data_IF_045188620868
#
_entry.id   IF_045188620868
#
_cell.length_a   1.000
_cell.length_b   1.000
_cell.length_c   1.000
_cell.angle_alpha   90.00
_cell.angle_beta   90.00
_cell.angle_gamma   90.00
#
_symmetry.space_group_name_H-M   'P 1'
#
loop_
_entity.id
_entity.type
_entity.pdbx_description
1 polymer ?
#
# COMPACT_ATOMS: atom_id res chain seq x y z
N UNK A 1 -72.36 10.03 13.34
CA UNK A 1 -71.61 9.39 12.78
C UNK A 1 -70.04 9.24 13.38
N UNK A 2 -70.22 7.71 13.85
CA UNK A 2 -68.73 7.57 14.68
C UNK A 2 -67.72 6.47 13.75
N UNK A 3 -66.84 7.25 13.91
CA UNK A 3 -65.67 6.50 13.25
C UNK A 3 -64.67 5.55 14.15
N UNK A 4 -64.77 4.85 14.75
CA UNK A 4 -63.59 3.90 15.70
C UNK A 4 -62.22 3.67 14.22
N UNK A 5 -61.50 3.72 15.30
CA UNK A 5 -60.15 3.40 14.73
C UNK A 5 -59.60 1.81 15.65
N UNK A 6 -59.57 1.36 15.15
CA UNK A 6 -58.70 -0.23 14.71
C UNK A 6 -57.26 0.25 14.88
N UNK A 7 -56.70 -0.03 16.09
CA UNK A 7 -55.15 -0.39 16.34
C UNK A 7 -54.79 -1.93 16.29
N UNK A 8 -54.38 -2.63 15.23
CA UNK A 8 -53.32 -3.67 15.06
C UNK A 8 -52.19 -4.04 16.25
N UNK A 9 -52.29 -4.85 16.71
CA UNK A 9 -50.94 -5.12 17.72
C UNK A 9 -49.95 -6.43 16.99
N UNK A 10 -48.92 -5.73 16.39
CA UNK A 10 -47.78 -7.19 15.84
C UNK A 10 -47.06 -7.56 17.18
N UNK A 11 -47.17 -8.76 17.90
CA UNK A 11 -46.52 -9.43 18.78
C UNK A 11 -45.77 -10.47 17.36
N UNK A 12 -44.68 -10.40 17.83
CA UNK A 12 -43.61 -11.55 16.94
C UNK A 12 -42.86 -12.16 17.77
N UNK A 13 -42.85 -13.34 18.02
CA UNK A 13 -42.51 -14.40 18.61
C UNK A 13 -41.75 -15.81 17.94
N UNK A 14 -40.20 -15.31 18.42
CA UNK A 14 -39.47 -16.10 17.57
C UNK A 14 -38.43 -17.31 18.91
N UNK A 15 -38.80 -18.28 18.63
CA UNK A 15 -38.62 -19.88 19.37
C UNK A 15 -37.09 -19.92 18.88
N UNK A 16 -36.30 -20.77 20.05
CA UNK A 16 -34.84 -21.08 19.78
C UNK A 16 -34.84 -22.53 18.81
N UNK A 17 -33.86 -22.59 18.76
CA UNK A 17 -33.11 -23.79 18.76
C UNK A 17 -32.48 -24.58 16.99
N UNK A 18 -31.05 -24.67 16.97
CA UNK A 18 -30.62 -25.58 16.46
C UNK A 18 -28.63 -25.58 15.87
N UNK A 19 -28.20 -26.39 16.90
CA UNK A 19 -26.48 -26.07 17.20
C UNK A 19 -26.45 -26.98 16.06
N UNK A 20 -24.90 -26.53 15.49
CA UNK A 20 -24.21 -27.51 14.61
C UNK A 20 -23.01 -27.24 14.88
N UNK A 21 -22.70 -28.65 14.94
CA UNK A 21 -20.87 -29.48 15.01
C UNK A 21 -20.11 -28.77 14.62
N UNK A 22 -18.77 -28.85 15.23
CA UNK A 22 -17.48 -28.01 15.16
C UNK A 22 -16.74 -28.81 13.97
N UNK A 23 -15.77 -28.52 12.93
CA UNK A 23 -14.48 -29.50 12.22
C UNK A 23 -13.27 -28.74 13.24
N UNK A 24 -12.20 -29.39 13.50
CA UNK A 24 -10.74 -28.51 13.97
C UNK A 24 -10.10 -27.67 12.51
N UNK A 25 -9.40 -26.68 13.52
CA UNK A 25 -8.76 -25.82 12.57
C UNK A 25 -7.02 -26.72 12.42
N UNK A 26 -6.46 -26.10 11.54
CA UNK A 26 -4.91 -26.67 11.11
C UNK A 26 -3.85 -25.52 11.36
N UNK A 27 -3.00 -25.98 12.21
CA UNK A 27 -1.69 -25.64 13.14
C UNK A 27 -0.96 -24.88 12.15
N UNK A 28 -0.72 -24.71 10.97
CA UNK A 28 0.15 -23.88 10.38
C UNK A 28 -0.25 -22.30 9.90
N UNK A 29 -1.16 -21.70 10.20
CA UNK A 29 -1.45 -19.96 9.91
C UNK A 29 -0.53 -19.41 10.48
N UNK A 30 0.07 -19.62 11.90
CA UNK A 30 0.97 -18.86 12.85
C UNK A 30 2.41 -18.29 12.37
N UNK A 31 2.90 -19.44 11.18
CA UNK A 31 4.11 -19.07 10.72
C UNK A 31 4.58 -18.25 9.91
N UNK A 32 3.51 -17.77 9.15
CA UNK A 32 3.99 -16.25 8.17
C UNK A 32 3.90 -15.08 8.84
N UNK A 33 3.42 -15.23 10.12
CA UNK A 33 3.77 -13.54 10.37
C UNK A 33 4.59 -13.66 11.46
N UNK A 34 5.78 -14.41 11.73
CA UNK A 34 6.72 -14.43 13.01
C UNK A 34 7.56 -14.08 11.91
N UNK A 35 8.27 -13.67 11.11
CA UNK A 35 9.45 -13.52 10.76
C UNK A 35 10.32 -11.99 10.45
N UNK A 36 9.62 -11.03 11.48
CA UNK A 36 10.08 -9.84 10.83
C UNK A 36 10.39 -9.11 12.36
N UNK A 37 10.31 -9.09 13.39
CA UNK A 37 9.95 -8.34 14.61
C UNK A 37 11.40 -8.64 15.44
N UNK A 38 12.58 -8.82 15.09
CA UNK A 38 14.14 -8.62 15.83
C UNK A 38 14.51 -7.04 15.72
N UNK A 39 14.46 -6.39 14.99
CA UNK A 39 15.46 -5.01 14.83
C UNK A 39 14.93 -3.75 15.27
N UNK A 40 13.82 -3.25 16.25
CA UNK A 40 13.35 -2.52 16.81
C UNK A 40 13.25 -2.76 18.37
N UNK A 41 14.25 -2.91 19.01
CA UNK A 41 14.05 -3.49 20.52
C UNK A 41 14.08 -2.43 21.59
N UNK A 42 13.13 -1.11 21.60
CA UNK A 42 13.04 -0.91 22.77
C UNK A 42 11.52 -0.36 23.19
N UNK A 43 11.37 -0.98 24.54
CA UNK A 43 10.08 -0.45 24.94
C UNK A 43 9.70 0.76 24.76
N UNK A 44 8.88 1.19 24.39
CA UNK A 44 7.93 2.47 24.39
C UNK A 44 7.49 3.11 25.34
N UNK A 45 7.98 3.97 26.60
CA UNK A 45 7.49 4.48 28.07
C UNK A 45 5.94 5.01 27.33
N UNK A 46 5.55 5.69 26.63
CA UNK A 46 4.39 6.23 26.22
C UNK A 46 3.29 5.17 26.31
N UNK A 47 3.57 3.95 25.96
CA UNK A 47 2.52 2.99 26.09
C UNK A 47 1.82 2.94 27.74
N UNK A 48 3.14 3.44 28.75
CA UNK A 48 2.97 2.82 30.20
C UNK A 48 2.05 3.79 30.81
N UNK A 49 1.26 4.69 30.39
CA UNK A 49 1.09 6.07 31.12
C UNK A 49 -0.47 6.23 30.98
N UNK A 50 -0.87 5.61 29.86
CA UNK A 50 -2.11 6.01 30.01
C UNK A 50 -3.40 4.33 29.99
N UNK A 51 -3.18 4.25 30.83
CA UNK A 51 -4.15 2.93 31.08
C UNK A 51 -5.40 3.71 31.93
N UNK A 52 -6.72 3.95 31.41
CA UNK A 52 -7.59 4.49 32.49
C UNK A 52 -7.76 3.55 33.49
N UNK A 53 -7.77 3.76 34.57
CA UNK A 53 -8.25 3.47 36.06
C UNK A 53 -9.53 3.58 35.65
N UNK A 54 -9.99 2.06 35.47
CA UNK A 54 -11.24 0.93 36.05
C UNK A 54 -12.42 1.27 35.55
N UNK A 55 -13.03 0.15 34.79
CA UNK A 55 -14.50 -0.39 35.24
C UNK A 55 -14.72 -1.66 34.21
N UNK A 56 -14.64 -2.58 34.66
CA UNK A 56 -14.93 -4.10 34.38
C UNK A 56 -16.52 -3.98 34.11
N UNK A 57 -16.37 -4.16 32.46
CA UNK A 57 -17.68 -4.32 31.59
C UNK A 57 -17.48 -5.15 30.78
N UNK A 58 -18.71 -6.09 31.40
CA UNK A 58 -18.67 -7.64 30.22
C UNK A 58 -19.34 -6.88 28.92
N UNK A 59 -18.01 -7.19 28.12
CA UNK A 59 -18.57 -7.05 26.21
C UNK A 59 -19.57 -8.39 26.28
N UNK A 60 -20.31 -8.10 25.89
CA UNK A 60 -21.12 -9.08 25.20
C UNK A 60 -20.35 -9.76 24.22
N UNK A 61 -20.34 -11.55 23.76
CA UNK A 61 -19.58 -11.99 22.79
C UNK A 61 -19.61 -11.30 21.56
N UNK A 62 -18.85 -11.04 20.78
CA UNK A 62 -18.82 -11.01 19.12
C UNK A 62 -19.19 -12.31 18.81
N UNK A 63 -20.27 -12.18 17.37
CA UNK A 63 -20.64 -12.98 16.51
C UNK A 63 -18.86 -13.49 16.10
N UNK A 64 -18.47 -14.49 15.95
CA UNK A 64 -17.19 -14.99 14.74
C UNK A 64 -17.62 -14.29 13.82
N UNK A 65 -16.37 -13.72 13.26
CA UNK A 65 -16.19 -13.66 11.63
C UNK A 65 -16.06 -14.87 10.78
N UNK A 66 -17.03 -14.67 9.74
CA UNK A 66 -17.30 -15.98 8.56
C UNK A 66 -16.54 -15.60 7.64
N UNK A 67 -15.40 -16.31 6.69
CA UNK A 67 -14.56 -16.03 6.18
C UNK A 67 -15.19 -16.86 4.38
N UNK A 68 -15.56 -15.81 3.63
CA UNK A 68 -15.53 -15.92 2.31
C UNK A 68 -14.45 -15.79 1.34
N UNK A 69 -13.63 -16.58 0.79
CA UNK A 69 -12.89 -16.28 -0.68
C UNK A 69 -12.72 -17.74 -0.59
N UNK A 70 -13.04 -18.71 -1.38
CA UNK A 70 -12.34 -19.78 -2.33
C UNK A 70 -13.63 -20.15 -3.21
N UNK A 71 -12.71 -19.46 -4.53
CA UNK A 71 -12.85 -20.63 -6.05
C UNK A 71 -12.59 -19.44 -6.82
N UNK A 72 -11.71 -19.44 -7.25
CA UNK A 72 -11.21 -18.94 -8.79
C UNK A 72 -10.25 -19.59 -9.14
N UNK A 73 -10.86 -21.14 -10.21
CA UNK A 73 -10.60 -22.03 -11.14
C UNK A 73 -10.44 -21.47 -11.87
N UNK A 74 -9.16 -21.46 -12.77
CA UNK A 74 -9.03 -21.70 -13.87
C UNK A 74 -7.60 -20.45 -14.69
N UNK A 75 -6.76 -21.00 -15.59
CA UNK A 75 -5.92 -20.21 -16.43
C UNK A 75 -4.62 -19.76 -16.53
N UNK A 76 -3.66 -20.52 -17.02
CA UNK A 76 -2.45 -20.05 -18.05
C UNK A 76 -1.10 -20.16 -17.01
N UNK A 77 -0.01 -20.74 -16.80
CA UNK A 77 0.88 -20.30 -16.68
C UNK A 77 2.01 -20.68 -17.86
N UNK A 78 2.80 -19.72 -17.83
CA UNK A 78 3.66 -19.94 -18.99
C UNK A 78 5.26 -20.77 -18.54
N UNK A 79 4.77 -21.83 -19.36
CA UNK A 79 6.30 -22.59 -19.23
C UNK A 79 7.19 -22.12 -19.73
N UNK A 80 8.55 -22.00 -19.11
CA UNK A 80 9.95 -22.13 -19.56
C UNK A 80 10.80 -21.90 -17.92
N UNK A 81 11.35 -23.13 -17.49
CA UNK A 81 12.16 -23.27 -17.06
C UNK A 81 13.23 -24.42 -17.80
N UNK A 82 14.93 -23.47 -18.02
CA UNK A 82 15.61 -24.25 -19.62
C UNK A 82 16.07 -25.06 -17.90
N UNK A 83 16.68 -26.30 -18.34
CA UNK A 83 17.20 -27.07 -17.38
C UNK A 83 18.78 -26.76 -16.78
N UNK A 84 18.90 -26.85 -15.51
CA UNK A 84 20.24 -26.96 -15.17
C UNK A 84 20.95 -27.83 -15.60
N UNK A 85 22.29 -27.85 -15.83
CA UNK A 85 23.64 -28.85 -15.87
C UNK A 85 23.41 -29.69 -14.63
N UNK A 86 23.62 -30.30 -14.35
CA UNK A 86 24.32 -31.59 -13.34
C UNK A 86 25.39 -31.83 -13.41
N UNK A 87 26.09 -31.13 -12.24
CA UNK A 87 27.44 -32.02 -12.07
C UNK A 87 27.72 -33.10 -11.43
N UNK A 88 28.05 -33.51 -13.13
CA UNK A 88 29.06 -35.04 -12.81
C UNK A 88 30.35 -35.24 -12.13
N UNK A 89 30.70 -35.77 -11.18
CA UNK A 89 31.82 -36.47 -10.88
C UNK A 89 32.24 -37.46 -11.16
N UNK A 90 33.82 -37.25 -11.60
CA UNK A 90 34.79 -37.60 -12.30
C UNK A 90 36.12 -37.92 -11.20
N UNK A 91 35.97 -39.14 -11.32
CA UNK A 91 37.27 -39.31 -11.04
C UNK A 91 38.36 -39.21 -11.09
N UNK A 92 39.91 -39.37 -10.88
CA UNK A 92 41.57 -39.36 -11.34
C UNK A 92 42.16 -40.58 -11.95
N UNK A 93 42.64 -40.24 -13.12
CA UNK A 93 43.21 -41.17 -13.85
C UNK A 93 44.77 -39.98 -14.42
N UNK A 94 45.81 -40.00 -14.11
CA UNK A 94 46.71 -40.72 -14.71
C UNK A 94 47.66 -40.04 -15.59
N UNK A 95 48.78 -39.58 -15.47
CA UNK A 95 50.11 -39.29 -16.60
C UNK A 95 49.98 -40.07 -17.74
N UNK A 96 50.10 -39.56 -18.68
CA UNK A 96 51.56 -40.12 -20.03
C UNK A 96 51.49 -39.01 -20.92
N UNK A 97 52.76 -38.57 -20.97
CA UNK A 97 53.93 -38.05 -21.60
C UNK A 97 53.45 -38.18 -23.23
N UNK A 98 54.35 -37.00 -23.93
CA UNK A 98 55.39 -36.69 -25.28
C UNK A 98 54.29 -35.76 -26.57
N UNK A 99 55.21 -34.93 -26.71
CA UNK A 99 56.05 -34.45 -27.48
C UNK A 99 55.52 -34.25 -29.10
N UNK A 100 55.90 -33.14 -29.44
CA UNK A 100 55.71 -33.10 -31.16
C UNK A 100 54.74 -31.34 -31.63
N UNK A 101 54.95 -29.90 -31.86
CA UNK A 101 56.32 -29.06 -32.58
C UNK A 101 55.58 -28.32 -33.25
N UNK A 102 56.59 -27.50 -32.69
CA UNK A 102 55.88 -26.26 -34.00
C UNK A 102 55.51 -26.00 -35.41
N UNK A 103 54.82 -24.39 -35.22
CA UNK A 103 55.30 -22.85 -35.65
C UNK A 103 53.94 -22.24 -35.96
N UNK A 104 54.54 -20.85 -35.34
CA UNK A 104 54.31 -19.54 -35.61
C UNK A 104 53.23 -18.82 -36.00
N UNK A 105 53.14 -17.94 -35.62
CA UNK A 105 52.31 -16.59 -36.29
C UNK A 105 51.51 -15.97 -35.13
N UNK A 106 51.94 -15.12 -33.87
CA UNK A 106 52.09 -13.44 -34.08
C UNK A 106 51.13 -13.24 -34.93
N UNK A 107 49.80 -12.61 -33.68
CA UNK A 107 49.59 -11.24 -34.03
C UNK A 107 48.37 -11.22 -32.80
N UNK A 108 48.72 -9.69 -32.17
CA UNK A 108 47.70 -8.86 -31.25
C UNK A 108 47.54 -9.66 -30.24
N UNK A 109 47.97 -8.74 -28.88
CA UNK A 109 47.73 -8.77 -27.59
C UNK A 109 46.62 -8.13 -27.64
N UNK A 110 45.24 -8.42 -27.40
CA UNK A 110 44.70 -7.36 -27.07
C UNK A 110 44.90 -7.32 -25.01
N UNK A 111 44.59 -6.56 -24.62
CA UNK A 111 44.97 -6.07 -23.20
C UNK A 111 43.99 -6.24 -22.67
N UNK A 112 43.06 -7.09 -22.46
CA UNK A 112 42.13 -7.42 -21.23
C UNK A 112 42.43 -7.16 -20.04
N UNK A 113 42.32 -6.08 -19.54
CA UNK A 113 42.26 -5.70 -17.95
C UNK A 113 41.25 -6.41 -17.80
N UNK A 114 40.73 -7.05 -16.78
CA UNK A 114 39.92 -7.52 -15.79
C UNK A 114 39.47 -6.91 -14.35
N UNK A 115 39.81 -5.78 -14.17
CA UNK A 115 39.55 -4.97 -12.62
C UNK A 115 39.39 -6.50 -12.01
N UNK A 116 40.13 -7.13 -11.06
CA UNK A 116 40.21 -7.95 -10.28
C UNK A 116 39.67 -6.81 -8.91
N UNK A 117 38.14 -7.26 -8.85
CA UNK A 117 37.44 -6.55 -7.29
C UNK A 117 38.96 -7.70 -6.17
N UNK A 118 39.23 -6.69 -5.39
CA UNK A 118 39.84 -7.19 -4.44
C UNK A 118 38.55 -7.36 -2.93
N UNK A 119 38.61 -8.47 -2.58
CA UNK A 119 38.00 -9.08 -1.63
C UNK A 119 38.07 -8.62 -0.55
N UNK A 120 37.94 -7.62 0.24
CA UNK A 120 38.20 -7.00 1.26
C UNK A 120 37.70 -8.03 2.58
N UNK A 121 38.08 -8.61 3.28
CA UNK A 121 37.71 -9.29 4.06
C UNK A 121 37.13 -8.67 5.45
N UNK A 122 36.27 -8.33 5.36
CA UNK A 122 36.08 -7.46 6.62
C UNK A 122 36.07 -8.39 8.10
N UNK A 123 37.26 -8.21 8.75
CA UNK A 123 36.95 -8.61 10.06
C UNK A 123 36.35 -7.69 10.65
N UNK A 124 34.97 -8.46 11.63
CA UNK A 124 34.18 -7.54 12.83
C UNK A 124 35.22 -7.55 13.74
N UNK A 125 35.17 -6.61 14.38
CA UNK A 125 35.91 -5.67 15.47
C UNK A 125 35.06 -6.87 16.81
N UNK A 126 36.13 -7.70 16.93
CA UNK A 126 35.83 -8.48 18.63
C UNK A 126 35.30 -7.11 19.29
N UNK A 127 34.34 -6.63 20.13
CA UNK A 127 34.50 -6.38 20.91
C UNK A 127 34.56 -7.31 22.41
N UNK A 128 35.56 -7.22 23.28
CA UNK A 128 35.94 -7.67 24.60
C UNK A 128 34.61 -6.82 25.92
N UNK A 129 33.66 -8.41 25.99
CA UNK A 129 32.78 -7.51 26.97
C UNK A 129 32.96 -8.53 28.25
N UNK A 130 34.34 -8.39 28.70
CA UNK A 130 34.62 -9.07 30.26
C UNK A 130 34.61 -7.63 31.22
N UNK A 131 33.49 -6.91 31.58
CA UNK A 131 33.65 -6.52 32.63
C UNK A 131 32.28 -5.55 33.04
N UNK A 132 31.08 -6.28 33.51
CA UNK A 132 29.78 -5.83 34.06
C UNK A 132 29.94 -6.01 35.66
N UNK A 133 30.35 -5.72 36.26
CA UNK A 133 29.97 -6.28 38.02
C UNK A 133 28.71 -6.41 37.95
N UNK A 134 28.25 -7.79 38.97
CA UNK A 134 26.86 -7.48 39.26
C UNK A 134 25.98 -6.77 39.86
N UNK A 135 24.63 -6.52 39.65
CA UNK A 135 24.01 -6.33 40.53
C UNK A 135 22.82 -7.29 40.60
N UNK A 136 22.92 -8.22 41.34
CA UNK A 136 21.82 -9.57 41.84
C UNK A 136 20.79 -8.82 42.19
N UNK A 137 19.58 -8.31 41.21
CA UNK A 137 18.42 -7.51 41.74
C UNK A 137 17.19 -9.10 40.86
N UNK A 138 16.53 -9.85 41.50
CA UNK A 138 15.75 -10.48 41.63
C UNK A 138 14.13 -9.85 41.17
N UNK A 139 14.36 -9.39 39.64
CA UNK A 139 13.49 -9.00 38.85
C UNK A 139 12.59 -9.84 37.37
N UNK A 140 12.43 -11.30 38.24
CA UNK A 140 11.41 -12.09 37.35
C UNK A 140 9.83 -11.57 37.88
N UNK A 141 9.64 -10.49 36.68
CA UNK A 141 8.34 -10.62 36.70
C UNK A 141 7.19 -10.01 35.74
N UNK A 142 8.22 -8.94 35.01
CA UNK A 142 7.77 -8.15 33.96
C UNK A 142 7.39 -8.36 32.30
N UNK A 143 7.84 -9.68 32.08
CA UNK A 143 8.10 -9.80 30.26
C UNK A 143 6.17 -10.14 29.89
N UNK A 144 5.55 -10.55 30.58
CA UNK A 144 3.75 -10.91 29.89
C UNK A 144 3.42 -9.69 29.93
N UNK A 145 3.50 -8.26 30.68
CA UNK A 145 2.62 -7.29 30.09
C UNK A 145 3.12 -6.25 29.01
N UNK A 146 4.23 -6.88 28.54
CA UNK A 146 5.19 -6.60 27.52
C UNK A 146 4.25 -7.13 26.18
N UNK A 147 4.51 -8.59 26.17
CA UNK A 147 3.32 -9.18 24.88
C UNK A 147 2.38 -8.53 24.65
N UNK A 148 1.13 -7.95 25.79
CA UNK A 148 -0.08 -7.51 25.71
C UNK A 148 0.33 -6.08 25.06
N UNK A 149 1.15 -5.55 25.44
CA UNK A 149 1.24 -4.38 24.54
C UNK A 149 1.67 -4.46 22.79
N UNK A 150 2.31 -6.01 22.16
CA UNK A 150 2.80 -6.12 21.47
C UNK A 150 1.07 -6.69 20.34
N UNK A 151 0.20 -6.50 21.12
CA UNK A 151 -1.08 -7.47 20.68
C UNK A 151 -1.11 -6.70 19.18
N UNK A 152 -1.48 -7.30 18.01
CA UNK A 152 -2.12 -6.37 16.98
C UNK A 152 -3.18 -5.53 17.33
N UNK A 153 -3.98 -5.84 18.09
CA UNK A 153 -5.22 -5.28 18.81
C UNK A 153 -5.08 -4.53 19.94
N UNK A 154 -3.97 -4.02 20.47
CA UNK A 154 -4.08 -2.61 21.78
C UNK A 154 -4.96 -1.53 21.02
N UNK A 155 -4.79 -1.10 20.06
CA UNK A 155 -5.74 0.07 19.48
C UNK A 155 -7.30 -0.18 19.86
N UNK A 156 -7.54 -1.16 20.23
CA UNK A 156 -9.23 -1.84 20.85
C UNK A 156 -9.26 -1.17 22.07
N UNK A 157 -8.02 -1.67 23.06
CA UNK A 157 -8.28 -0.68 24.36
C UNK A 157 -8.28 0.26 24.57
N UNK A 158 -7.71 1.06 23.65
CA UNK A 158 -7.93 2.76 23.76
C UNK A 158 -9.42 3.37 23.33
N UNK A 159 -10.24 1.86 22.92
CA UNK A 159 -12.00 2.55 22.46
C UNK A 159 -12.57 2.17 23.84
N UNK A 160 -12.12 1.98 24.95
CA UNK A 160 -12.92 1.45 26.67
C UNK A 160 -13.42 2.45 26.52
N UNK A 161 -14.40 2.95 25.41
CA UNK A 161 -15.66 3.94 25.59
C UNK A 161 -16.62 3.89 24.48
N UNK A 162 -17.92 4.51 24.64
CA UNK A 162 -19.25 4.20 23.89
C UNK A 162 -18.79 5.20 22.69
N UNK A 163 -19.37 5.05 21.56
CA UNK A 163 -18.91 6.07 20.53
C UNK A 163 -20.54 6.44 20.04
N UNK A 164 -21.11 7.46 19.99
CA UNK A 164 -22.10 8.00 19.68
C UNK A 164 -22.36 8.15 18.34
N UNK A 165 -23.46 7.74 17.39
CA UNK A 165 -23.82 8.38 16.38
C UNK A 165 -23.62 9.91 16.10
N UNK A 166 -23.36 10.24 14.59
CA UNK A 166 -23.17 11.56 14.33
C UNK A 166 -24.47 12.61 14.34
N UNK A 167 -25.13 11.68 14.36
CA UNK A 167 -27.20 12.15 14.40
C UNK A 167 -26.95 12.51 16.11
N UNK A 168 -26.72 12.16 16.97
CA UNK A 168 -26.74 11.88 18.45
C UNK A 168 -26.02 13.15 18.83
N UNK A 169 -24.40 12.96 18.44
CA UNK A 169 -24.00 14.36 18.92
C UNK A 169 -23.08 14.02 18.33
N UNK A 170 -22.35 16.02 17.98
CA UNK A 170 -21.42 16.44 17.40
C UNK A 170 -19.96 15.92 18.02
N UNK A 171 -18.85 15.51 16.99
CA UNK A 171 -17.75 14.97 17.45
C UNK A 171 -17.41 15.56 18.27
N UNK A 172 -16.73 17.02 18.72
CA UNK A 172 -16.62 18.09 19.23
C UNK A 172 -17.06 18.12 20.92
N UNK A 173 -17.74 17.43 21.01
CA UNK A 173 -18.28 17.20 22.07
C UNK A 173 -18.57 16.10 22.74
N UNK A 174 -17.32 14.77 22.17
CA UNK A 174 -17.50 13.50 22.50
C UNK A 174 -15.72 13.53 23.27
N UNK A 175 -15.92 13.97 24.60
CA UNK A 175 -14.42 14.34 25.22
C UNK A 175 -13.56 12.74 25.19
N UNK A 176 -13.79 11.84 25.00
CA UNK A 176 -13.03 10.63 24.71
C UNK A 176 -12.27 10.63 22.92
N UNK A 177 -13.13 11.02 22.77
CA UNK A 177 -12.79 11.50 21.56
C UNK A 177 -11.54 12.64 20.98
N UNK A 178 -12.05 13.34 21.65
CA UNK A 178 -10.77 14.49 21.70
C UNK A 178 -9.93 14.19 22.55
N UNK A 179 -9.67 13.55 23.64
CA UNK A 179 -8.85 13.25 23.92
C UNK A 179 -7.70 11.93 23.45
N UNK A 180 -8.21 11.51 22.88
CA UNK A 180 -7.85 10.25 22.28
C UNK A 180 -7.52 10.95 20.49
N UNK A 181 -7.32 11.81 19.96
CA UNK A 181 -7.49 12.99 19.04
C UNK A 181 -5.98 13.80 19.43
N UNK A 182 -6.15 14.25 20.34
CA UNK A 182 -5.10 15.10 21.06
C UNK A 182 -4.18 14.30 21.59
N UNK A 183 -4.15 12.63 22.21
CA UNK A 183 -2.92 12.20 22.27
C UNK A 183 -2.37 11.23 20.92
N UNK A 184 -3.08 11.24 19.68
CA UNK A 184 -2.72 10.97 18.62
C UNK A 184 -1.85 11.86 18.31
N UNK A 185 -2.09 13.46 17.85
CA UNK A 185 -1.39 14.40 17.66
C UNK A 185 -0.21 14.85 18.30
N UNK A 186 -0.29 14.40 19.35
CA UNK A 186 1.12 14.62 20.67
C UNK A 186 1.80 13.34 20.67
N UNK A 187 2.19 12.60 19.74
CA UNK A 187 2.85 11.63 19.54
C UNK A 187 3.55 12.11 18.26
N UNK A 188 3.02 13.14 17.22
CA UNK A 188 3.77 14.00 16.14
C UNK A 188 4.61 14.96 16.76
N UNK A 189 4.38 15.65 17.47
CA UNK A 189 5.52 16.57 18.15
C UNK A 189 6.57 16.60 17.18
N UNK A 190 7.60 17.82 17.35
CA UNK A 190 8.63 17.30 16.61
C UNK A 190 9.50 17.11 18.14
N UNK A 191 10.46 16.35 18.02
CA UNK A 191 11.14 15.03 18.88
C UNK A 191 10.15 14.37 19.71
N UNK A 192 9.51 13.89 19.13
CA UNK A 192 8.51 13.13 20.32
C UNK A 192 9.14 11.72 20.02
N UNK A 193 9.55 10.81 20.96
CA UNK A 193 10.20 9.74 21.16
C UNK A 193 9.68 8.45 20.86
N UNK A 194 8.01 9.02 20.61
CA UNK A 194 7.03 7.90 20.15
C UNK A 194 7.36 6.92 19.08
N UNK A 195 7.35 5.55 19.49
CA UNK A 195 7.56 4.58 18.19
C UNK A 195 6.63 4.97 17.11
N UNK A 196 6.83 3.87 15.67
CA UNK A 196 5.62 3.78 14.91
C UNK A 196 4.86 3.02 14.86
N UNK A 197 5.61 2.11 16.02
CA UNK A 197 4.45 0.98 16.41
C UNK A 197 3.04 1.63 17.28
N UNK A 198 3.48 2.92 18.12
CA UNK A 198 2.55 3.79 19.02
C UNK A 198 1.73 4.55 18.01
N UNK A 199 2.50 5.04 17.59
CA UNK A 199 1.58 6.37 16.16
C UNK A 199 0.60 4.98 15.67
N UNK A 200 1.01 4.00 15.12
CA UNK A 200 -0.16 3.38 14.45
C UNK A 200 -1.35 2.96 15.54
N UNK A 201 -0.63 2.54 16.52
CA UNK A 201 -1.88 2.14 17.41
C UNK A 201 -3.15 3.16 17.78
N UNK A 202 -2.47 4.46 17.87
CA UNK A 202 -3.29 5.89 17.92
C UNK A 202 -4.09 5.93 16.72
N UNK A 203 -3.13 5.57 15.79
CA UNK A 203 -3.66 6.13 14.21
C UNK A 203 -5.15 5.08 14.13
N UNK A 204 -5.32 3.80 14.36
CA UNK A 204 -6.17 3.03 13.95
C UNK A 204 -6.84 3.02 15.24
N UNK A 205 -7.12 3.43 16.26
CA UNK A 205 -7.85 3.76 16.86
C UNK A 205 -8.97 4.93 16.40
N UNK A 206 -7.60 6.19 16.11
CA UNK A 206 -8.63 7.24 15.87
C UNK A 206 -9.85 7.21 14.80
N UNK A 207 -9.42 6.63 13.67
CA UNK A 207 -9.67 5.92 12.37
C UNK A 207 -10.93 5.07 12.79
N UNK A 208 -10.82 4.41 13.32
CA UNK A 208 -12.23 3.40 13.52
C UNK A 208 -12.83 4.29 14.47
N UNK A 209 -12.47 4.96 15.76
CA UNK A 209 -13.84 5.79 15.81
C UNK A 209 -13.91 6.64 15.11
N UNK A 210 -13.63 7.46 14.29
CA UNK A 210 -14.60 8.53 12.96
C UNK A 210 -14.99 7.52 12.48
N UNK A 211 -14.92 6.49 11.91
CA UNK A 211 -15.59 5.89 10.71
C UNK A 211 -16.81 5.57 11.60
N UNK A 212 -16.71 4.80 12.96
CA UNK A 212 -17.83 4.31 13.45
C UNK A 212 -19.17 5.37 14.24
N UNK A 213 -18.30 6.83 14.03
CA UNK A 213 -18.89 7.85 14.68
C UNK A 213 -19.73 8.32 13.16
N UNK A 214 -19.31 8.70 12.08
CA UNK A 214 -20.07 8.60 10.29
C UNK A 214 -20.74 7.36 9.85
N UNK A 215 -20.33 6.62 10.28
CA UNK A 215 -20.88 4.77 9.63
C UNK A 215 -21.46 4.03 11.02
N UNK A 216 -22.42 4.53 11.48
CA UNK A 216 -22.80 3.81 12.92
C UNK A 216 -23.71 2.65 12.17
N UNK A 217 -23.21 1.73 13.12
CA UNK A 217 -24.65 0.51 13.07
C UNK A 217 -26.44 0.51 13.39
N UNK A 218 -26.07 1.82 14.03
CA UNK A 218 -27.66 2.07 13.62
C UNK A 218 -28.23 2.39 12.27
N UNK A 219 -27.30 2.59 11.47
CA UNK A 219 -27.61 3.10 10.19
C UNK A 219 -27.58 2.16 9.44
N UNK A 220 -27.17 0.89 9.90
CA UNK A 220 -27.09 -0.62 9.07
C UNK A 220 -25.47 -0.33 8.34
N UNK A 221 -24.21 0.24 9.22
CA UNK A 221 -22.90 0.52 8.92
C UNK A 221 -22.11 -0.50 9.76
N UNK A 222 -21.19 -1.13 9.26
CA UNK A 222 -20.21 -1.78 10.34
C UNK A 222 -18.54 -1.53 9.51
N UNK A 223 -17.91 -1.53 10.80
CA UNK A 223 -16.35 -0.89 10.56
C UNK A 223 -15.31 -2.33 10.89
N UNK A 224 -14.40 -2.84 9.87
CA UNK A 224 -13.60 -3.78 10.22
C UNK A 224 -12.60 -3.55 9.51
N UNK A 225 -11.40 -3.86 10.59
CA UNK A 225 -9.93 -4.33 9.78
C UNK A 225 -10.23 -4.62 8.67
N UNK A 226 -9.00 -4.66 7.49
CA UNK A 226 -8.94 -5.11 5.90
C UNK A 226 -7.54 -5.06 5.67
N UNK A 227 -7.40 -5.89 4.51
CA UNK A 227 -5.97 -5.34 3.96
C UNK A 227 -6.02 -4.26 2.55
N UNK A 228 -4.58 -3.71 2.23
CA UNK A 228 -5.35 -2.82 1.39
C UNK A 228 -5.48 -4.08 0.08
N UNK A 229 -5.11 -5.07 0.14
CA UNK A 229 -4.38 -6.00 -1.18
C UNK A 229 -3.44 -6.66 -1.01
N UNK A 230 -2.76 -6.54 -2.38
CA UNK A 230 -1.64 -7.11 -2.64
C UNK A 230 -0.80 -6.26 -2.76
N UNK A 231 0.33 -5.67 -1.31
CA UNK A 231 1.54 -4.61 -1.26
C UNK A 231 2.63 -5.36 -1.88
N UNK A 232 3.62 -4.54 -2.44
CA UNK A 232 5.08 -4.76 -2.68
C UNK A 232 5.28 -5.26 -1.45
N UNK A 233 6.40 -6.45 -1.35
CA UNK A 233 7.09 -6.68 -0.55
C UNK A 233 7.78 -5.54 0.48
N UNK A 234 7.93 -4.60 -0.13
CA UNK A 234 9.09 -3.71 0.39
C UNK A 234 7.82 -2.39 0.54
N UNK A 235 6.92 -2.68 0.40
CA UNK A 235 5.63 -1.56 0.66
C UNK A 235 5.75 -0.53 -0.96
N UNK A 236 5.11 0.96 -0.26
CA UNK A 236 5.66 1.80 -1.50
C UNK A 236 6.34 2.57 -1.39
N UNK A 237 6.29 3.61 -2.71
CA UNK A 237 7.35 4.55 -2.79
C UNK A 237 7.16 5.38 -3.76
N UNK A 238 7.11 7.09 -2.76
CA UNK A 238 6.82 8.04 -3.64
C UNK A 238 8.16 9.16 -3.86
N UNK A 239 8.36 9.45 -4.53
CA UNK A 239 9.44 10.74 -4.89
C UNK A 239 9.55 11.39 -4.05
N UNK A 240 10.16 11.92 -3.40
CA UNK A 240 10.75 13.47 -2.33
C UNK A 240 10.80 14.23 -3.54
N UNK A 241 10.27 15.49 -2.76
CA UNK A 241 10.73 16.77 -3.86
C UNK A 241 12.48 17.60 -3.40
N UNK A 242 13.36 18.05 -3.46
CA UNK A 242 14.38 18.14 -3.21
C UNK A 242 14.06 18.90 -2.22
N UNK A 243 15.41 19.01 -1.02
CA UNK A 243 15.62 19.75 0.42
C UNK A 243 15.14 21.24 -0.11
N UNK A 244 15.54 22.03 -1.05
CA UNK A 244 15.03 23.45 -1.52
C UNK A 244 13.57 23.81 -1.94
N UNK A 245 12.77 22.35 -2.18
CA UNK A 245 11.30 22.25 -2.56
C UNK A 245 11.30 22.44 -4.11
N UNK A 246 12.34 22.43 -4.87
CA UNK A 246 12.67 22.00 -6.03
C UNK A 246 12.07 20.64 -6.78
N UNK A 247 11.40 20.85 -7.60
CA UNK A 247 10.50 19.45 -7.89
C UNK A 247 11.35 18.14 -7.88
N UNK A 248 12.72 18.24 -8.37
CA UNK A 248 13.58 17.52 -8.49
C UNK A 248 14.89 18.37 -9.83
N UNK A 249 15.79 18.03 -9.04
CA UNK A 249 16.67 18.26 -9.84
C UNK A 249 16.71 18.31 -11.83
N UNK A 250 16.73 19.54 -12.24
CA UNK A 250 17.00 20.02 -14.01
C UNK A 250 17.16 18.62 -14.90
N UNK A 251 16.70 18.46 -15.73
CA UNK A 251 16.62 17.44 -16.83
C UNK A 251 18.19 16.87 -16.47
N UNK A 252 18.96 15.85 -16.77
CA UNK A 252 19.55 15.18 -16.96
C UNK A 252 21.00 16.35 -17.57
N UNK A 253 21.85 16.45 -17.53
CA UNK A 253 22.75 16.94 -18.38
C UNK A 253 22.77 16.78 -19.78
N UNK A 254 22.18 17.90 -20.48
CA UNK A 254 22.28 17.86 -21.93
C UNK A 254 23.93 16.26 -22.37
N UNK A 255 23.42 15.72 -23.08
CA UNK A 255 24.44 14.99 -23.66
C UNK A 255 24.83 15.72 -24.64
N UNK A 256 26.27 16.25 -24.65
CA UNK A 256 27.25 16.64 -25.89
C UNK A 256 28.34 16.11 -26.08
N UNK A 257 27.35 14.90 -27.18
CA UNK A 257 28.64 14.39 -28.00
C UNK A 257 29.85 15.11 -28.44
N UNK A 258 31.07 13.87 -27.40
CA UNK A 258 32.51 15.16 -28.27
C UNK A 258 32.38 14.80 -29.58
N UNK A 259 32.10 16.06 -30.40
CA UNK A 259 31.62 16.17 -32.04
C UNK A 259 32.65 15.61 -32.39
N UNK A 260 32.92 14.89 -33.64
CA UNK A 260 33.88 14.08 -34.07
C UNK A 260 34.96 15.03 -34.83
N UNK A 261 36.25 15.48 -33.94
CA UNK A 261 37.15 16.48 -34.72
C UNK A 261 37.28 16.59 -35.80
N UNK A 262 36.56 17.56 -36.45
CA UNK A 262 36.32 17.90 -37.84
C UNK A 262 37.79 18.08 -38.66
N UNK A 263 38.45 17.26 -38.86
CA UNK A 263 39.61 17.45 -39.96
C UNK A 263 39.26 18.53 -41.10
N UNK A 264 39.93 19.68 -40.66
CA UNK A 264 40.11 20.88 -41.55
C UNK A 264 40.50 20.50 -43.19
N UNK A 265 39.55 19.59 -44.01
CA UNK A 265 40.29 19.49 -45.38
C UNK A 265 39.12 19.47 -46.52
N UNK A 266 39.28 20.56 -46.69
CA UNK A 266 38.90 20.94 -48.41
C UNK A 266 37.43 21.04 -48.84
N UNK A 267 37.17 21.91 -50.33
CA UNK A 267 36.16 22.22 -50.95
C UNK A 267 35.32 21.19 -51.15
N UNK A 268 33.75 21.70 -51.09
CA UNK A 268 32.72 20.93 -51.71
C UNK A 268 32.94 20.14 -52.88
N UNK A 269 33.16 18.56 -52.70
CA UNK A 269 32.70 17.98 -53.94
C UNK A 269 31.17 17.17 -53.41
N UNK A 270 30.65 16.78 -54.72
CA UNK A 270 29.24 16.46 -54.71
C UNK A 270 29.26 15.29 -53.97
N UNK A 271 28.21 15.44 -53.31
CA UNK A 271 27.49 14.28 -52.26
C UNK A 271 27.10 13.17 -52.61
N UNK A 272 28.22 12.16 -52.26
CA UNK A 272 28.66 10.81 -52.22
C UNK A 272 27.21 9.94 -51.77
N UNK A 273 26.88 8.65 -51.97
CA UNK A 273 26.42 8.32 -50.68
C UNK A 273 27.36 7.78 -49.68
N UNK A 274 26.66 7.60 -48.28
CA UNK A 274 27.60 7.31 -47.12
C UNK A 274 28.00 5.92 -47.46
N UNK A 275 29.55 5.65 -47.13
CA UNK A 275 30.22 4.65 -47.08
C UNK A 275 30.14 3.71 -45.81
N UNK A 276 30.16 1.85 -45.90
CA UNK A 276 29.87 1.52 -45.11
C UNK A 276 30.64 1.90 -43.69
N UNK A 277 32.06 2.53 -43.54
CA UNK A 277 32.51 3.27 -42.17
C UNK A 277 31.75 4.29 -41.55
N UNK A 278 30.85 4.64 -42.74
CA UNK A 278 30.29 6.09 -41.69
C UNK A 278 29.03 5.65 -41.50
N UNK A 279 28.54 4.70 -42.06
CA UNK A 279 27.67 4.33 -41.38
C UNK A 279 27.73 3.04 -39.95
N UNK A 280 29.22 2.74 -39.76
CA UNK A 280 29.48 2.04 -38.77
C UNK A 280 29.61 3.17 -37.99
N UNK A 281 30.61 3.93 -38.16
CA UNK A 281 30.75 5.24 -37.30
C UNK A 281 29.33 5.79 -36.82
N UNK A 282 28.54 6.18 -37.11
CA UNK A 282 27.30 6.54 -37.00
C UNK A 282 26.10 5.48 -35.90
N UNK A 283 26.00 4.30 -36.22
CA UNK A 283 25.86 3.50 -35.14
C UNK A 283 26.29 3.30 -33.96
N UNK A 284 27.67 3.19 -34.05
CA UNK A 284 28.74 3.70 -33.16
C UNK A 284 28.52 4.47 -31.90
N UNK A 285 28.35 5.79 -32.48
CA UNK A 285 27.55 7.26 -31.95
C UNK A 285 25.91 7.22 -31.73
N UNK A 286 25.50 6.69 -32.10
CA UNK A 286 23.99 6.27 -31.11
C UNK A 286 23.99 5.39 -30.25
N UNK A 287 24.61 4.21 -30.67
CA UNK A 287 25.12 3.28 -29.06
C UNK A 287 25.87 3.87 -27.85
N UNK A 288 26.70 4.76 -28.08
CA UNK A 288 26.81 5.72 -27.39
C UNK A 288 26.43 6.56 -26.22
N UNK A 289 25.86 7.55 -27.18
CA UNK A 289 24.30 8.11 -26.97
C UNK A 289 23.61 7.63 -26.17
N UNK A 290 23.05 6.34 -26.71
CA UNK A 290 21.81 5.65 -25.88
C UNK A 290 22.58 5.08 -24.43
N UNK A 291 23.43 4.71 -24.86
CA UNK A 291 24.33 4.25 -23.14
C UNK A 291 24.51 4.92 -22.15
N UNK A 292 24.92 6.41 -22.47
CA UNK A 292 24.90 7.87 -22.27
C UNK A 292 23.52 8.16 -21.32
N UNK A 293 22.71 8.22 -22.13
CA UNK A 293 20.62 8.32 -21.61
C UNK A 293 20.26 7.23 -20.42
N UNK A 294 20.94 6.09 -20.58
CA UNK A 294 21.02 5.28 -19.59
C UNK A 294 21.55 5.60 -18.14
N UNK A 295 22.83 5.68 -18.57
CA UNK A 295 23.40 5.74 -17.14
C UNK A 295 23.30 7.37 -16.70
N UNK A 296 22.48 8.50 -17.29
CA UNK A 296 22.30 9.54 -16.81
C UNK A 296 20.88 9.15 -16.32
N UNK A 297 19.78 8.15 -16.82
CA UNK A 297 18.37 8.42 -16.25
C UNK A 297 18.95 7.15 -14.96
N UNK A 298 19.84 6.24 -14.68
CA UNK A 298 20.29 5.23 -13.84
C UNK A 298 20.75 6.54 -12.75
N UNK A 299 21.68 7.44 -13.01
CA UNK A 299 22.55 8.42 -12.13
C UNK A 299 21.66 9.22 -11.28
N UNK A 300 20.74 9.24 -12.09
CA UNK A 300 19.68 10.02 -11.92
C UNK A 300 18.42 10.03 -11.02
N UNK A 301 17.86 8.18 -11.47
CA UNK A 301 17.11 7.68 -10.21
C UNK A 301 17.97 7.68 -8.83
N UNK A 302 19.47 7.37 -8.98
CA UNK A 302 20.06 6.73 -7.52
C UNK A 302 20.40 7.87 -7.11
N UNK A 303 19.95 9.30 -7.30
CA UNK A 303 19.80 10.53 -6.53
C UNK A 303 18.29 10.93 -6.21
N UNK A 304 16.99 10.73 -6.49
CA UNK A 304 15.68 10.69 -6.03
C UNK A 304 15.96 10.16 -4.57
N UNK A 305 15.57 10.88 -3.60
CA UNK A 305 14.68 10.71 -2.13
C UNK A 305 13.78 10.28 -2.52
N UNK A 306 13.04 8.88 -1.50
CA UNK A 306 12.23 8.50 -1.78
C UNK A 306 11.20 8.51 -0.18
N UNK A 307 10.30 8.63 0.04
CA UNK A 307 9.39 8.22 1.29
C UNK A 307 9.08 6.70 0.60
N UNK A 308 9.70 5.46 1.53
CA UNK A 308 9.60 4.41 1.74
C UNK A 308 8.66 3.94 2.71
N UNK A 309 7.38 3.52 2.19
CA UNK A 309 6.12 2.97 3.35
C UNK A 309 6.01 1.38 3.06
N UNK A 310 6.89 0.79 4.24
CA UNK A 310 6.76 -0.68 4.32
C UNK A 310 5.09 -1.10 4.91
N UNK A 311 5.07 -2.44 4.43
CA UNK A 311 3.94 -2.81 4.67
C UNK A 311 3.80 -2.78 5.80
N UNK A 312 3.95 -2.54 6.86
CA UNK A 312 4.04 -3.05 8.59
C UNK A 312 3.73 -1.32 8.83
N UNK A 313 3.95 -0.34 8.30
CA UNK A 313 3.42 0.87 8.67
C UNK A 313 2.29 1.25 7.53
N UNK A 314 1.17 0.93 7.31
CA UNK A 314 0.30 0.23 6.37
C UNK A 314 -0.84 -0.10 7.34
N UNK A 315 -2.27 -0.05 7.59
CA UNK A 315 -3.37 -0.56 7.87
C UNK A 315 -4.34 0.00 6.89
N UNK A 316 -5.97 -0.70 7.20
CA UNK A 316 -6.89 -0.31 6.65
C UNK A 316 -8.00 -0.59 6.75
N UNK A 317 -9.01 0.15 7.12
CA UNK A 317 -10.19 0.03 7.22
C UNK A 317 -11.11 -0.45 6.35
N UNK A 318 -12.29 -1.25 5.78
CA UNK A 318 -13.43 -1.02 5.19
C UNK A 318 -14.84 -0.63 6.09
N UNK A 319 -15.48 0.13 5.63
CA UNK A 319 -17.08 0.15 6.05
C UNK A 319 -17.61 -0.56 5.28
N UNK A 320 -18.66 -1.34 5.88
CA UNK A 320 -19.63 -1.98 5.05
C UNK A 320 -21.02 -1.54 5.38
N UNK A 321 -21.62 -1.57 4.00
CA UNK A 321 -23.09 -1.40 4.30
C UNK A 321 -24.39 -2.52 3.96
N UNK A 322 -25.28 -2.73 5.25
CA UNK A 322 -26.07 -3.17 4.63
C UNK A 322 -27.42 -2.90 3.76
N UNK A 323 -27.25 -3.89 2.60
CA UNK A 323 -27.76 -3.48 1.25
C UNK A 323 -28.89 -4.67 1.50
N UNK A 324 -30.49 -4.57 1.05
CA UNK A 324 -31.56 -5.86 0.79
C UNK A 324 -30.70 -6.09 -1.01
N UNK A 325 -30.58 -7.42 -0.66
CA UNK A 325 -30.44 -7.87 -1.94
C UNK A 325 -31.77 -8.12 -2.52
N UNK A 326 -32.42 -7.69 -3.31
CA UNK A 326 -33.72 -7.95 -4.60
C UNK A 326 -32.94 -9.03 -5.92
N UNK A 327 -33.11 -10.31 -5.11
CA UNK A 327 -33.15 -10.96 -6.69
C UNK A 327 -34.12 -10.86 -7.88
N UNK A 328 -33.73 -9.67 -8.47
CA UNK A 328 -34.30 -9.24 -9.55
C UNK A 328 -34.92 -10.65 -10.65
N UNK A 329 -34.20 -11.50 -10.91
CA UNK A 329 -34.78 -12.56 -12.01
C UNK A 329 -35.86 -13.48 -11.04
N UNK A 330 -36.00 -13.83 -9.90
CA UNK A 330 -36.93 -14.52 -9.18
C UNK A 330 -37.89 -14.37 -8.36
N UNK A 331 -38.63 -12.98 -8.25
CA UNK A 331 -39.35 -12.56 -7.12
C UNK A 331 -40.60 -12.86 -7.55
N UNK A 332 -40.78 -14.20 -6.88
CA UNK A 332 -42.19 -14.40 -6.39
C UNK A 332 -42.59 -13.92 -5.67
N UNK A 333 -44.44 -13.57 -5.17
CA UNK A 333 -44.85 -13.15 -4.54
C UNK A 333 -44.45 -13.74 -3.01
N UNK A 334 -43.51 -13.16 -2.17
CA UNK A 334 -43.51 -13.75 -0.87
C UNK A 334 -41.87 -14.36 -0.63
N UNK A 335 -40.83 -13.91 -1.23
CA UNK A 335 -39.57 -13.40 -1.24
C UNK A 335 -39.35 -12.92 -0.13
N UNK A 336 -38.57 -13.50 0.68
CA UNK A 336 -37.63 -13.37 2.08
C UNK A 336 -36.75 -12.31 1.65
N UNK A 337 -37.06 -11.08 1.74
CA UNK A 337 -35.77 -10.06 1.76
C UNK A 337 -34.60 -10.61 2.28
N UNK A 338 -33.10 -10.69 1.47
CA UNK A 338 -31.98 -10.98 2.06
C UNK A 338 -31.31 -9.64 2.18
N UNK A 339 -30.17 -9.76 3.45
CA UNK A 339 -29.25 -8.73 3.46
C UNK A 339 -28.05 -9.19 3.13
N UNK A 340 -27.29 -8.60 2.39
CA UNK A 340 -25.90 -8.42 2.31
C UNK A 340 -24.91 -7.32 2.62
N UNK A 341 -23.92 -7.45 3.13
CA UNK A 341 -22.85 -6.62 4.10
C UNK A 341 -22.32 -6.50 2.41
N UNK A 342 -21.96 -5.12 1.87
CA UNK A 342 -21.21 -4.48 0.52
C UNK A 342 -20.36 -3.40 0.98
N UNK A 343 -18.70 -3.70 0.94
CA UNK A 343 -18.36 -2.84 0.63
C UNK A 343 -18.91 -1.06 0.53
N UNK A 344 -18.66 -0.17 1.46
CA UNK A 344 -19.36 0.73 0.67
C UNK A 344 -17.52 2.21 0.53
N UNK A 345 -16.98 2.07 1.89
CA UNK A 345 -15.89 2.80 1.89
C UNK A 345 -14.65 2.65 2.60
N UNK A 346 -13.32 2.50 1.69
CA UNK A 346 -12.19 2.19 2.76
C UNK A 346 -11.56 3.55 3.25
N UNK A 347 -10.95 3.03 4.51
CA UNK A 347 -10.07 3.88 5.03
C UNK A 347 -8.50 3.20 4.88
N UNK A 348 -6.91 3.90 4.78
CA UNK A 348 -6.17 3.56 4.36
C UNK A 348 -5.55 4.12 5.63
N UNK A 349 -4.42 3.98 6.17
CA UNK A 349 -3.29 4.28 7.58
C UNK A 349 -1.99 4.24 6.72
N UNK A 350 -1.03 5.39 6.55
CA UNK A 350 0.29 5.53 6.24
C UNK A 350 0.90 6.43 7.63
N UNK A 351 1.69 5.31 7.95
CA UNK A 351 2.80 6.07 9.30
C UNK A 351 4.26 6.89 8.55
N UNK A 352 4.40 7.58 8.98
CA UNK A 352 5.75 8.38 7.78
C UNK A 352 6.69 7.96 8.92
N UNK A 353 8.11 8.10 8.49
CA UNK A 353 9.42 7.97 9.70
C UNK A 353 9.78 10.11 10.34
N UNK A 354 9.08 10.33 9.07
CA UNK A 354 8.91 12.21 9.81
C UNK A 354 8.10 13.03 10.33
N UNK A 355 8.79 13.71 10.69
CA UNK A 355 7.72 14.62 12.19
C UNK A 355 6.93 15.50 11.04
N UNK A 356 7.91 16.15 10.31
CA UNK A 356 7.40 16.80 9.12
C UNK A 356 6.91 16.33 8.11
N UNK A 357 5.85 17.15 7.09
CA UNK A 357 5.15 16.34 6.03
C UNK A 357 5.98 16.31 5.17
N UNK A 358 6.69 15.48 4.54
CA UNK A 358 7.28 15.70 3.43
C UNK A 358 6.38 16.56 2.08
N UNK A 359 7.79 17.15 1.22
CA UNK A 359 7.23 17.77 0.27
C UNK A 359 7.51 16.74 -0.76
N UNK A 360 6.21 16.48 -2.08
CA UNK A 360 6.27 15.18 -2.81
C UNK A 360 6.96 16.09 -4.25
N UNK A 361 7.38 15.22 -4.90
CA UNK A 361 7.95 15.81 -6.28
C UNK A 361 6.43 15.90 -7.32
N UNK A 362 6.45 16.75 -7.95
CA UNK A 362 5.44 16.89 -9.11
C UNK A 362 5.65 16.13 -10.22
N UNK A 363 6.57 15.26 -10.30
CA UNK A 363 7.18 14.13 -11.38
C UNK A 363 6.51 12.79 -10.84
N UNK A 364 6.00 12.64 -9.39
CA UNK A 364 5.53 11.89 -9.34
C UNK A 364 3.91 11.73 -10.20
N UNK A 365 3.84 10.71 -11.24
CA UNK A 365 2.64 10.00 -11.70
C UNK A 365 1.86 9.37 -10.61
N UNK A 366 2.31 8.37 -9.43
CA UNK A 366 1.64 8.01 -7.82
C UNK A 366 1.29 9.16 -7.56
N UNK A 367 -0.14 8.98 -6.93
CA UNK A 367 -1.01 9.87 -5.84
C UNK A 367 -0.82 8.61 -4.75
N UNK A 368 -1.08 9.44 -3.54
CA UNK A 368 -0.63 8.96 -1.88
C UNK A 368 -2.25 8.04 -1.81
N UNK A 369 -3.53 8.68 -2.56
CA UNK A 369 -4.87 7.73 -2.47
C UNK A 369 -4.63 6.45 -3.46
N UNK A 370 -3.83 6.11 -4.39
CA UNK A 370 -4.00 5.10 -4.68
C UNK A 370 -3.20 3.88 -4.22
N UNK A 371 -2.75 4.25 -3.26
CA UNK A 371 -2.54 2.83 -1.82
C UNK A 371 -4.32 2.15 -1.77
N UNK A 372 -5.08 3.04 -2.06
CA UNK A 372 -6.73 2.67 -2.21
C UNK A 372 -7.00 1.62 -2.99
N UNK A 373 -6.47 1.86 -4.58
CA UNK A 373 -7.29 1.38 -5.63
C UNK A 373 -7.68 -0.36 -5.33
N UNK A 374 -6.55 -0.87 -5.05
CA UNK A 374 -6.73 -2.07 -5.37
C UNK A 374 -7.91 -2.82 -4.66
N UNK A 375 -7.47 -1.98 -2.91
CA UNK A 375 -8.66 -2.34 -2.05
C UNK A 375 -10.20 -1.77 -2.83
N UNK A 376 -10.51 -0.85 -2.96
CA UNK A 376 -11.14 -0.37 -3.86
C UNK A 376 -12.10 -0.77 -5.01
N UNK A 377 -10.98 -1.51 -6.12
CA UNK A 377 -11.34 -1.84 -7.44
C UNK A 377 -12.53 -3.54 -6.90
N UNK A 378 -11.07 -4.27 -6.49
CA UNK A 378 -10.80 -5.37 -6.66
C UNK A 378 -11.22 -6.30 -5.25
N UNK A 379 -11.09 -5.18 -4.09
CA UNK A 379 -11.72 -6.05 -2.44
C UNK A 379 -13.08 -5.62 -2.55
N UNK A 380 -13.03 -3.98 -2.99
CA UNK A 380 -14.84 -3.71 -3.14
C UNK A 380 -16.01 -3.95 -4.24
N UNK A 381 -14.89 -3.84 -5.23
CA UNK A 381 -16.35 -4.17 -6.67
C UNK A 381 -16.97 -2.44 -6.39
N UNK A 382 -15.99 -1.50 -6.09
CA UNK A 382 -16.70 -0.17 -6.18
C UNK A 382 -16.57 0.18 -7.77
N UNK A 383 -17.40 1.10 -7.81
CA UNK A 383 -17.26 1.61 -9.46
C UNK A 383 -17.30 3.23 -9.05
N UNK A 384 -17.75 4.09 -8.55
CA UNK A 384 -17.97 5.51 -8.04
C UNK A 384 -17.88 5.79 -6.24
N UNK A 385 -16.97 5.91 -5.95
CA UNK A 385 -17.00 6.07 -3.90
C UNK A 385 -16.44 7.25 -3.01
N UNK A 386 -15.57 6.85 -2.00
CA UNK A 386 -14.73 7.80 -1.60
C UNK A 386 -13.80 6.78 -1.15
N UNK A 387 -12.45 7.19 -0.57
CA UNK A 387 -11.38 6.72 -0.25
C UNK A 387 -10.94 7.65 0.84
N UNK A 388 -10.73 7.17 1.98
CA UNK A 388 -10.17 8.14 3.14
C UNK A 388 -8.82 7.76 3.29
N UNK A 389 -7.51 8.43 3.56
CA UNK A 389 -6.28 8.18 3.92
C UNK A 389 -5.70 9.36 5.10
N UNK A 390 -5.42 8.54 6.39
CA UNK A 390 -4.34 9.31 7.17
C UNK A 390 -3.18 8.49 6.90
N UNK A 391 -2.33 9.97 6.59
CA UNK A 391 -1.05 9.96 6.43
C UNK A 391 -0.22 10.78 7.46
N UNK A 392 0.20 9.87 8.07
CA UNK A 392 0.66 10.83 9.29
C UNK A 392 -0.52 11.56 9.84
N UNK A 393 -0.20 12.87 10.14
CA UNK A 393 -0.92 14.22 10.65
C UNK A 393 -1.92 14.63 9.69
N UNK A 394 -1.82 13.94 8.19
CA UNK A 394 -2.57 14.81 7.09
C UNK A 394 -4.08 13.28 6.80
N UNK A 395 -5.24 14.17 7.07
CA UNK A 395 -6.18 13.37 6.73
C UNK A 395 -6.16 13.78 4.96
N UNK A 396 -6.72 13.05 4.41
CA UNK A 396 -7.05 13.51 3.08
C UNK A 396 -8.17 12.34 2.51
N UNK A 397 -9.04 12.76 1.75
CA UNK A 397 -10.24 12.56 1.20
C UNK A 397 -10.20 12.48 -0.27
N UNK A 398 -11.11 11.19 -1.28
CA UNK A 398 -10.43 10.98 -2.03
C UNK A 398 -11.92 10.38 -2.88
N UNK A 399 -12.31 11.37 -4.12
CA UNK A 399 -13.17 10.38 -5.19
C UNK A 399 -12.38 9.58 -6.00
N UNK A 400 -13.02 8.41 -5.86
CA UNK A 400 -12.87 7.41 -6.28
C UNK A 400 -13.65 7.31 -7.72
N UNK A 401 -13.07 6.59 -9.06
CA UNK A 401 -13.85 6.19 -10.22
C UNK A 401 -13.08 5.17 -10.95
N UNK A 402 -13.67 3.82 -10.87
CA UNK A 402 -12.94 2.77 -11.23
C UNK A 402 -13.22 2.75 -12.88
N UNK A 403 -13.43 3.77 -13.38
CA UNK A 403 -13.28 3.79 -14.87
C UNK A 403 -14.43 3.10 -15.84
N UNK A 404 -14.65 3.22 -16.92
CA UNK A 404 -15.40 2.42 -17.89
C UNK A 404 -14.92 0.80 -17.51
N UNK A 405 -15.54 -0.25 -17.38
CA UNK A 405 -15.74 -1.57 -17.49
C UNK A 405 -15.10 -1.86 -18.43
N UNK A 406 -14.18 -3.07 -18.65
CA UNK A 406 -13.60 -3.83 -20.16
C UNK A 406 -14.53 -4.00 -20.41
N UNK A 407 -14.93 -3.86 -21.59
CA UNK A 407 -15.88 -4.04 -22.50
C UNK A 407 -14.66 -5.01 -23.53
N UNK A 408 -14.08 -6.21 -23.71
CA UNK A 408 -13.80 -7.06 -24.46
C UNK A 408 -14.58 -6.83 -25.79
N UNK A 409 -14.67 -5.86 -26.87
CA UNK A 409 -15.28 -5.89 -27.61
C UNK A 409 -14.55 -7.38 -28.30
N UNK A 410 -15.27 -8.31 -28.43
CA UNK A 410 -15.48 -9.50 -29.26
C UNK A 410 -15.21 -8.50 -30.90
N UNK A 411 -14.23 -8.88 -31.32
CA UNK A 411 -13.60 -8.52 -32.85
C UNK A 411 -14.64 -9.31 -33.45
N UNK A 412 -15.91 -8.98 -33.46
CA UNK A 412 -16.57 -9.55 -34.53
C UNK A 412 -16.19 -9.33 -36.05
N UNK A 413 -15.53 -10.48 -36.50
CA UNK A 413 -14.76 -10.64 -37.48
C UNK A 413 -15.48 -9.46 -39.10
N UNK A 414 -15.05 -8.66 -38.90
CA UNK A 414 -15.93 -7.71 -39.86
C UNK A 414 -14.70 -7.73 -40.69
N UNK A 415 -14.64 -8.53 -42.17
CA UNK A 415 -13.95 -8.46 -43.09
C UNK A 415 -14.70 -7.23 -44.05
N UNK A 416 -13.11 -6.32 -43.94
CA UNK A 416 -12.35 -5.86 -45.01
C UNK A 416 -12.78 -4.34 -45.36
N UNK A 417 -13.13 -3.12 -44.00
CA UNK A 417 -12.88 -2.22 -44.03
C UNK A 417 -11.60 -1.38 -43.60
N UNK A 418 -10.58 -1.55 -44.85
CA UNK A 418 -8.84 -0.83 -44.81
C UNK A 418 -9.00 0.37 -44.35
N UNK A 419 -10.22 1.07 -43.63
CA UNK A 419 -10.26 2.53 -43.15
C UNK A 419 -9.55 2.37 -42.00
N UNK A 420 -8.05 2.21 -41.64
CA UNK A 420 -7.81 1.83 -40.44
C UNK A 420 -7.85 2.75 -39.10
N UNK A 421 -9.40 3.26 -38.80
CA UNK A 421 -8.98 4.52 -37.96
C UNK A 421 -9.05 2.99 -36.55
N UNK A 422 -8.03 2.86 -35.79
CA UNK A 422 -7.31 2.30 -34.59
C UNK A 422 -8.83 3.17 -33.72
N UNK A 423 -10.09 2.48 -33.45
CA UNK A 423 -10.49 2.34 -32.16
C UNK A 423 -10.23 1.55 -31.24
N UNK A 424 -9.16 2.44 -30.22
CA UNK A 424 -8.26 1.73 -29.25
C UNK A 424 -8.95 2.03 -28.65
N UNK A 425 -9.32 0.80 -27.62
CA UNK A 425 -10.40 0.84 -26.38
C UNK A 425 -9.95 1.67 -25.30
N UNK A 426 -10.37 2.91 -25.28
CA UNK A 426 -10.06 4.04 -24.11
C UNK A 426 -9.71 2.96 -22.66
N UNK A 427 -8.53 2.36 -22.55
CA UNK A 427 -8.53 1.98 -21.09
C UNK A 427 -9.07 3.56 -20.25
N UNK A 428 -10.14 3.19 -19.00
CA UNK A 428 -9.51 4.14 -18.23
C UNK A 428 -9.44 3.50 -17.20
N UNK A 429 -8.38 3.77 -16.92
CA UNK A 429 -7.49 3.98 -15.70
C UNK A 429 -8.24 4.12 -14.13
N UNK A 430 -8.36 2.96 -13.11
CA UNK A 430 -9.17 3.47 -12.29
C UNK A 430 -8.42 4.54 -11.75
N UNK A 431 -8.96 5.62 -10.96
CA UNK A 431 -8.33 6.95 -10.64
C UNK A 431 -9.00 7.22 -9.06
N UNK A 432 -7.88 8.01 -8.73
CA UNK A 432 -8.08 8.71 -7.17
C UNK A 432 -7.69 9.96 -6.98
N UNK A 433 -8.54 11.13 -6.90
CA UNK A 433 -8.93 12.67 -6.87
C UNK A 433 -8.76 13.01 -5.49
N UNK A 434 -8.21 13.62 -5.35
CA UNK A 434 -8.27 14.79 -3.84
C UNK A 434 -9.81 15.31 -3.91
N UNK A 435 -11.15 14.96 -3.29
CA UNK A 435 -11.62 15.99 -3.03
C UNK A 435 -12.03 17.19 -3.05
N UNK A 436 -12.61 18.13 -3.93
CA UNK A 436 -12.57 19.61 -3.49
C UNK A 436 -13.85 19.90 -3.21
N UNK A 437 -13.85 20.59 -2.12
CA UNK A 437 -15.08 21.38 -1.49
C UNK A 437 -15.08 23.37 -1.72
N UNK A 438 -15.43 23.57 -2.69
CA UNK A 438 -15.19 25.28 -3.05
C UNK A 438 -13.86 25.36 -3.91
N UNK A 439 -13.21 26.18 -3.43
CA UNK A 439 -11.60 26.54 -4.05
C UNK A 439 -11.06 25.17 -2.81
N UNK A 440 -11.39 24.85 -1.70
CA UNK A 440 -10.39 24.20 -0.62
C UNK A 440 -10.15 23.02 -1.39
N UNK A 441 -9.27 22.15 -0.87
CA UNK A 441 -9.19 20.40 -1.32
C UNK A 441 -9.47 19.78 0.05
N UNK A 442 -10.37 18.89 0.36
CA UNK A 442 -10.30 17.89 1.67
C UNK A 442 -9.26 17.16 2.11
N UNK A 443 -7.78 18.15 2.30
CA UNK A 443 -6.94 17.15 2.28
C UNK A 443 -6.26 18.48 3.44
N UNK A 444 -5.97 17.90 4.85
CA UNK A 444 -5.82 19.41 6.02
C UNK A 444 -4.92 18.60 7.30
N UNK A 445 -3.67 19.53 7.45
CA UNK A 445 -3.03 18.39 8.45
C UNK A 445 -3.42 18.77 9.65
N UNK A 446 -4.32 17.45 10.44
CA UNK A 446 -4.77 17.43 11.66
C UNK A 446 -4.26 18.22 12.83
N UNK A 447 -2.78 18.81 12.71
CA UNK A 447 -2.21 19.40 13.97
C UNK A 447 -2.76 21.03 13.83
N UNK A 448 -3.23 21.56 12.70
CA UNK A 448 -3.43 22.98 11.99
C UNK A 448 -4.70 23.30 12.34
N UNK A 449 -5.49 22.04 11.76
CA UNK A 449 -6.99 22.05 11.93
C UNK A 449 -7.83 21.14 13.56
N UNK A 450 -8.70 21.59 13.97
CA UNK A 450 -9.38 20.82 14.91
C UNK A 450 -10.25 19.86 14.61
N UNK A 451 -10.81 18.94 15.41
CA UNK A 451 -11.84 18.01 15.01
C UNK A 451 -13.07 18.50 14.50
N UNK A 452 -13.52 19.88 14.81
CA UNK A 452 -14.75 20.49 14.11
C UNK A 452 -14.44 20.55 12.44
N UNK A 453 -13.30 20.32 12.06
CA UNK A 453 -13.09 20.95 10.69
C UNK A 453 -13.34 19.29 10.03
N UNK A 454 -12.52 18.33 10.77
CA UNK A 454 -12.10 17.09 10.68
C UNK A 454 -14.11 16.38 10.51
N UNK A 455 -14.79 17.28 11.02
CA UNK A 455 -16.56 17.15 11.12
C UNK A 455 -17.20 17.09 10.14
N UNK A 456 -16.95 18.44 9.75
CA UNK A 456 -17.42 19.13 8.48
C UNK A 456 -16.76 18.55 7.57
N UNK A 457 -15.61 17.79 7.08
CA UNK A 457 -15.24 17.09 5.68
C UNK A 457 -15.81 15.67 6.53
N UNK A 458 -16.42 14.91 7.58
CA UNK A 458 -16.84 13.50 7.14
C UNK A 458 -18.28 13.88 6.99
N UNK A 459 -19.32 14.75 7.59
CA UNK A 459 -20.46 15.37 6.81
C UNK A 459 -20.55 15.05 5.43
N UNK A 460 -19.61 16.08 4.87
CA UNK A 460 -19.87 16.35 3.56
C UNK A 460 -19.37 14.89 2.35
N UNK A 461 -18.40 14.00 2.88
CA UNK A 461 -18.11 12.61 2.69
C UNK A 461 -19.55 11.67 3.06
N UNK A 462 -20.25 11.67 3.88
CA UNK A 462 -20.81 10.79 4.56
C UNK A 462 -22.17 10.98 3.89
N UNK A 463 -22.65 12.38 3.05
CA UNK A 463 -23.57 12.47 2.42
C UNK A 463 -23.57 11.84 0.96
N UNK A 464 -22.48 11.33 0.41
CA UNK A 464 -21.98 10.76 -1.37
C UNK A 464 -22.77 9.73 -1.07
N UNK A 465 -23.03 9.31 -1.95
CA UNK A 465 -23.31 8.01 -2.61
C UNK A 465 -22.43 7.29 -2.73
N UNK A 466 -22.33 5.77 -2.68
CA UNK A 466 -20.91 4.86 -3.49
C UNK A 466 -21.79 4.20 -4.18
N UNK A 467 -21.49 4.12 -5.60
CA UNK A 467 -21.75 2.91 -6.37
C UNK A 467 -21.27 1.73 -6.74
N UNK A 468 -21.78 0.62 -6.15
CA UNK A 468 -21.18 -1.12 -6.50
C UNK A 468 -20.99 -1.00 -7.98
N UNK A 469 -19.99 -1.77 -8.79
CA UNK A 469 -20.05 -2.36 -10.55
C UNK A 469 -21.05 -3.26 -10.16
N UNK A 470 -22.02 -3.27 -11.38
CA UNK A 470 -23.02 -4.37 -11.31
C UNK A 470 -22.31 -5.46 -11.66
N UNK A 471 -22.72 -6.28 -10.64
CA UNK A 471 -22.00 -8.04 -11.34
C UNK A 471 -23.25 -8.61 -12.00
#
# INVERSE_FOLDING_TARGET
MDQNFYHESMGSSIGPGLSHEVPRLDPNVGFMYASATANDMYADPALQHHLPTGRDVSIPDAPPPDSYYNNFEGMVTPDSIAPQPEYVQQAPIVDDSEAFGTEADAEGEDDDTEAMYHAHDYQAPVVDTDNILGTDADAEGEEDDLEVLKSYEYWKILLNFEIPDHTQTHINNIPHLQALYDTYLDNYRPQSPTSVFTRMQYAKALVFALLTHYYPTSQGYTVTPTSLGPVAANGMSFILAAPDNSDIYTKAPPYKPKAPKKSKSKPKKKKSAPTQAELQAERRVEREAKAHKVLCDIIWLSNLNYDIFPHERMAAFVVCRKTAATNLGTAESGSTVRFEWTPYTYSAIMIPEWDTLPTYSSTNSLHRGDVLLDAMCRGGNVKDGIGILLYGPLLEFYNFDAGAEWAYQEDEDEDGDEDGNDKRCQDTEPKMEVIEAGEDKLAFDVRDTGLGEVDGAFRVIGEREVRSRDV
#
